data_IF_222603615293
#
_entry.id   IF_222603615293
#
_cell.length_a   1.000
_cell.length_b   1.000
_cell.length_c   1.000
_cell.angle_alpha   90.00
_cell.angle_beta   90.00
_cell.angle_gamma   90.00
#
_symmetry.space_group_name_H-M   'P 1'
#
loop_
_entity.id
_entity.type
_entity.pdbx_description
1 polymer ?
#
# COMPACT_ATOMS: atom_id res chain seq x y z
N UNK A 1 12.84 8.97 24.30
CA UNK A 1 12.99 7.81 25.48
C UNK A 1 11.85 8.89 26.83
N UNK A 2 11.93 10.18 27.29
CA UNK A 2 11.01 10.25 28.48
C UNK A 2 10.00 10.90 28.27
N UNK A 3 9.73 11.26 27.00
CA UNK A 3 8.69 11.90 26.17
C UNK A 3 7.39 10.23 26.33
N UNK A 4 7.95 9.45 26.06
CA UNK A 4 7.19 8.01 25.41
C UNK A 4 7.59 6.96 26.26
N UNK A 5 8.24 7.43 27.74
CA UNK A 5 8.42 6.25 28.86
C UNK A 5 9.09 5.65 28.14
N UNK A 6 9.98 5.22 27.21
CA UNK A 6 10.75 4.12 26.64
C UNK A 6 11.74 3.35 27.71
N UNK A 7 12.12 2.12 27.88
CA UNK A 7 13.08 1.54 28.30
C UNK A 7 14.50 2.02 28.47
N UNK A 8 14.81 2.32 27.05
CA UNK A 8 15.71 2.67 26.56
C UNK A 8 16.08 3.94 25.06
N UNK A 9 17.27 4.23 24.97
CA UNK A 9 16.77 5.18 24.13
C UNK A 9 16.98 3.98 22.78
N UNK A 10 16.13 4.75 21.83
CA UNK A 10 15.61 3.83 20.50
C UNK A 10 16.40 4.22 19.51
N UNK A 11 17.40 2.94 19.52
CA UNK A 11 18.24 2.93 18.42
C UNK A 11 17.82 2.21 16.91
N UNK A 12 16.95 1.47 16.72
CA UNK A 12 16.16 1.39 15.74
C UNK A 12 14.70 1.67 15.89
N UNK A 13 14.65 2.68 14.90
CA UNK A 13 12.84 2.97 14.85
C UNK A 13 12.79 2.54 13.75
N UNK A 14 11.10 1.90 13.53
CA UNK A 14 10.39 1.35 12.37
C UNK A 14 9.30 2.46 12.29
N UNK A 15 9.63 2.97 10.71
CA UNK A 15 7.69 3.66 10.65
C UNK A 15 6.75 2.94 9.54
N UNK A 16 5.43 3.05 9.91
CA UNK A 16 4.50 2.15 8.80
C UNK A 16 3.71 3.72 8.42
N UNK A 17 3.55 3.36 6.86
CA UNK A 17 2.42 4.26 6.51
C UNK A 17 0.87 3.18 5.48
N UNK A 18 0.26 3.40 5.63
CA UNK A 18 -0.81 3.23 4.53
C UNK A 18 -1.03 3.70 3.40
N UNK A 19 -0.63 3.95 2.63
CA UNK A 19 -0.94 4.27 0.89
C UNK A 19 -2.05 3.90 0.17
N UNK A 20 -3.44 4.53 -0.08
CA UNK A 20 -4.24 4.29 -1.26
C UNK A 20 -3.81 4.77 -2.46
N UNK A 21 -3.28 3.45 -3.20
CA UNK A 21 -3.28 3.33 -4.92
C UNK A 21 -4.41 3.77 -4.99
N UNK A 22 -5.06 4.95 -5.52
CA UNK A 22 -6.19 5.38 -6.79
C UNK A 22 -7.26 3.50 -6.60
N UNK A 23 -7.82 3.01 -5.52
CA UNK A 23 -8.64 2.48 -5.58
C UNK A 23 -8.48 1.06 -6.27
N UNK A 24 -7.51 0.46 -6.45
CA UNK A 24 -6.64 -0.58 -6.69
C UNK A 24 -5.15 -1.17 -6.09
N UNK A 25 -5.50 -2.23 -4.36
CA UNK A 25 -5.03 -2.64 -3.57
C UNK A 25 -3.82 -1.52 -3.02
N UNK A 26 -4.46 -1.51 -1.59
CA UNK A 26 -3.62 -0.78 -0.40
C UNK A 26 -2.20 -1.61 -0.36
N UNK A 27 -1.34 -0.63 -0.19
CA UNK A 27 0.22 -1.08 0.17
C UNK A 27 0.89 -0.41 1.45
N UNK A 28 1.02 -1.30 2.47
CA UNK A 28 1.75 -0.74 3.59
C UNK A 28 3.25 -0.46 3.30
N UNK A 29 3.67 0.28 3.80
CA UNK A 29 5.12 0.98 3.56
C UNK A 29 5.53 0.49 4.71
N UNK A 30 7.13 0.11 4.60
CA UNK A 30 8.02 0.34 5.94
C UNK A 30 9.06 0.82 6.13
N UNK A 31 9.78 1.67 6.99
CA UNK A 31 11.17 2.26 6.88
C UNK A 31 11.25 1.83 8.22
N UNK A 32 13.12 1.58 8.12
CA UNK A 32 13.77 2.07 9.58
C UNK A 32 14.85 2.53 9.41
N UNK A 33 15.27 3.32 10.74
CA UNK A 33 16.11 4.24 11.05
C UNK A 33 17.11 3.26 12.45
N UNK A 34 18.30 3.70 11.93
CA UNK A 34 19.16 3.42 12.82
C UNK A 34 20.16 4.12 13.45
N UNK A 35 20.17 4.69 14.62
CA UNK A 35 20.95 5.51 15.30
C UNK A 35 20.24 6.77 14.70
N UNK A 36 18.95 7.05 14.72
CA UNK A 36 18.45 8.56 13.72
C UNK A 36 18.76 8.97 12.45
N UNK A 37 19.16 7.84 11.61
CA UNK A 37 19.37 7.88 10.31
C UNK A 37 18.54 6.93 9.71
N UNK A 38 18.16 7.04 8.36
CA UNK A 38 17.56 5.87 7.30
C UNK A 38 18.26 4.78 7.28
N UNK A 39 17.58 3.58 7.62
CA UNK A 39 17.91 2.90 7.19
C UNK A 39 17.99 1.30 6.38
N UNK A 40 18.01 2.12 5.02
CA UNK A 40 17.06 2.22 3.27
C UNK A 40 17.22 0.59 3.12
N UNK A 41 18.42 -0.43 3.70
CA UNK A 41 18.69 -1.93 3.39
C UNK A 41 17.34 -2.80 4.00
N UNK A 42 16.64 -2.17 5.06
CA UNK A 42 15.70 -2.37 5.54
C UNK A 42 14.23 -1.78 5.46
N UNK A 43 14.32 -1.51 4.52
CA UNK A 43 12.62 -0.89 3.89
C UNK A 43 11.95 -2.04 3.63
N UNK A 44 10.79 -1.76 3.81
CA UNK A 44 9.87 -2.91 3.17
C UNK A 44 8.47 -2.66 2.49
N UNK A 45 7.76 -3.09 1.46
CA UNK A 45 6.70 -2.59 0.73
C UNK A 45 5.74 -4.37 1.07
N UNK A 46 4.38 -3.84 2.18
CA UNK A 46 3.90 -5.09 1.89
C UNK A 46 2.59 -4.89 1.00
N UNK A 47 2.49 -5.74 -0.31
CA UNK A 47 1.25 -5.96 -1.01
C UNK A 47 -0.05 -6.91 0.28
N UNK A 48 -1.04 -6.02 0.26
CA UNK A 48 -1.50 -6.76 1.19
C UNK A 48 -2.74 -7.47 0.20
N UNK A 49 -2.87 -8.83 0.58
CA UNK A 49 -4.30 -9.28 0.03
C UNK A 49 -5.02 -9.50 0.57
N UNK A 50 -5.53 -8.90 1.56
CA UNK A 50 -7.02 -8.46 2.10
C UNK A 50 -7.46 -7.22 1.88
N UNK A 51 -7.73 -7.45 0.43
CA UNK A 51 -8.58 -5.80 -0.21
C UNK A 51 -9.75 -6.26 -0.97
N UNK A 52 -10.43 -7.28 -1.48
CA UNK A 52 -11.58 -7.96 -2.07
C UNK A 52 -12.51 -7.29 -1.21
N UNK A 53 -12.26 -6.28 -0.47
CA UNK A 53 -14.09 -5.67 0.00
C UNK A 53 -13.42 -4.63 1.22
N UNK A 54 -14.26 -3.39 0.50
CA UNK A 54 -14.29 -2.15 1.04
C UNK A 54 -12.60 -1.55 1.58
N UNK A 55 -12.26 -0.66 1.48
CA UNK A 55 -10.53 -0.22 2.32
C UNK A 55 -10.94 -0.29 3.30
N UNK A 56 -10.17 -0.99 4.40
CA UNK A 56 -10.23 -0.90 5.28
C UNK A 56 -8.40 -0.68 6.45
N UNK A 57 -8.13 0.29 6.18
CA UNK A 57 -6.87 0.78 6.78
C UNK A 57 -6.33 0.14 7.99
N UNK A 58 -7.19 -0.36 8.73
CA UNK A 58 -6.95 -1.04 10.19
C UNK A 58 -6.56 -2.19 9.93
N UNK A 59 -7.75 -3.19 9.24
CA UNK A 59 -7.11 -4.90 8.66
C UNK A 59 -5.68 -4.49 7.76
N UNK A 60 -5.43 -3.49 6.85
CA UNK A 60 -4.22 -3.35 6.28
C UNK A 60 -3.36 -3.24 6.94
N UNK A 61 -3.06 -2.23 8.00
CA UNK A 61 -2.12 -2.24 9.04
C UNK A 61 -1.37 -2.94 9.53
N UNK A 62 -3.14 -4.37 10.27
CA UNK A 62 -3.26 -5.37 11.11
C UNK A 62 -2.35 -6.52 10.83
N UNK A 63 -2.39 -6.58 9.10
CA UNK A 63 -1.63 -7.81 8.21
C UNK A 63 -0.18 -7.22 7.88
N UNK A 64 -0.12 -6.40 7.71
CA UNK A 64 1.52 -5.66 7.55
C UNK A 64 2.38 -6.08 8.82
N UNK A 65 1.65 -5.59 9.69
CA UNK A 65 2.20 -5.99 11.53
C UNK A 65 2.34 -6.81 11.42
N UNK A 66 1.42 -7.91 11.54
CA UNK A 66 1.35 -9.34 11.70
C UNK A 66 2.39 -9.92 11.13
N UNK A 67 2.37 -9.75 9.94
CA UNK A 67 3.65 -10.67 8.47
C UNK A 67 4.88 -10.41 9.38
N UNK A 68 5.44 -8.78 9.69
CA UNK A 68 6.44 -8.34 9.75
C UNK A 68 7.04 -8.88 11.41
N UNK A 69 6.24 -8.50 12.03
CA UNK A 69 6.39 -9.45 13.17
C UNK A 69 6.73 -10.55 13.76
N UNK A 70 5.87 -11.47 13.11
CA UNK A 70 6.12 -12.99 13.40
C UNK A 70 6.84 -13.18 12.35
N UNK A 71 7.65 -12.97 11.41
CA UNK A 71 8.46 -13.20 10.91
C UNK A 71 9.99 -13.05 11.68
N UNK A 72 9.84 -11.59 12.34
CA UNK A 72 11.30 -11.63 13.07
C UNK A 72 11.11 -12.35 14.18
N UNK A 73 10.15 -12.46 15.38
CA UNK A 73 10.11 -13.16 16.29
C UNK A 73 10.50 -14.75 15.62
N UNK A 74 9.87 -15.60 14.66
CA UNK A 74 10.23 -16.71 14.48
C UNK A 74 11.89 -16.73 14.01
N UNK A 75 12.58 -15.80 12.85
CA UNK A 75 13.92 -15.88 12.75
C UNK A 75 14.39 -15.58 13.89
N UNK A 76 14.13 -15.52 15.32
CA UNK A 76 14.65 -14.63 16.40
C UNK A 76 15.99 -13.50 15.82
N UNK A 77 15.21 -12.62 14.85
CA UNK A 77 15.57 -11.15 14.85
C UNK A 77 15.30 -10.65 15.88
N UNK A 78 16.26 -9.00 15.91
CA UNK A 78 15.92 -8.48 16.91
C UNK A 78 15.01 -7.49 16.80
N UNK A 79 14.09 -7.17 17.50
CA UNK A 79 12.64 -6.25 17.45
C UNK A 79 13.31 -4.50 17.15
N UNK A 80 12.61 -3.91 16.77
CA UNK A 80 12.69 -2.32 16.79
C UNK A 80 12.62 -1.68 18.12
N UNK A 81 13.52 -0.89 18.60
CA UNK A 81 13.17 -0.26 20.23
C UNK A 81 11.89 0.76 20.01
N UNK A 82 11.17 1.33 18.81
CA UNK A 82 10.33 1.77 18.83
C UNK A 82 9.79 1.86 17.23
N UNK A 83 8.30 1.47 17.44
CA UNK A 83 7.53 1.66 16.21
C UNK A 83 6.98 3.04 15.94
N UNK A 84 6.87 3.23 15.08
CA UNK A 84 5.82 4.64 14.71
C UNK A 84 5.31 4.48 13.64
N UNK A 85 3.89 4.71 13.49
CA UNK A 85 2.98 4.83 12.73
C UNK A 85 2.69 6.35 12.66
N UNK A 86 2.39 6.29 10.90
CA UNK A 86 1.86 7.48 10.12
C UNK A 86 0.37 7.67 10.63
N UNK A 87 -0.12 7.97 11.60
CA UNK A 87 -1.73 8.27 11.66
C UNK A 87 -1.98 8.29 13.65
N UNK A 88 -3.47 7.93 13.76
CA UNK A 88 -3.87 8.40 15.16
C UNK A 88 -3.85 7.68 16.05
N UNK A 89 -4.71 7.56 16.79
CA UNK A 89 -4.93 6.14 17.79
C UNK A 89 -5.99 5.33 17.41
N UNK A 90 -6.50 5.13 16.82
CA UNK A 90 -7.22 4.09 16.14
C UNK A 90 -6.41 3.24 15.57
N UNK A 91 -5.07 3.76 14.39
CA UNK A 91 -4.53 2.68 13.96
C UNK A 91 -3.50 2.56 14.59
N UNK A 92 -2.96 3.15 15.76
CA UNK A 92 -2.20 2.93 17.22
C UNK A 92 -2.55 1.64 17.58
N UNK A 93 -3.45 1.25 18.21
CA UNK A 93 -4.14 0.71 18.83
C UNK A 93 -4.77 -0.72 17.93
N UNK A 94 -4.93 -0.18 16.79
CA UNK A 94 -5.17 -1.75 15.99
C UNK A 94 -3.78 -2.40 15.88
N UNK A 95 -2.59 -1.99 16.01
CA UNK A 95 -1.12 -2.46 15.92
C UNK A 95 -0.83 -3.18 17.25
N UNK A 96 -0.76 -2.11 18.09
CA UNK A 96 -1.16 -2.85 19.25
C UNK A 96 -1.35 -4.03 20.02
N UNK A 97 -3.04 -4.05 19.74
CA UNK A 97 -3.52 -5.66 19.74
C UNK A 97 -2.88 -6.38 18.79
N UNK A 98 -2.32 -6.25 17.77
CA UNK A 98 -1.20 -7.39 17.10
C UNK A 98 -0.22 -7.77 17.51
N UNK A 99 0.65 -6.44 18.64
CA UNK A 99 1.94 -6.82 18.82
C UNK A 99 1.43 -7.73 19.76
N UNK A 100 0.56 -7.27 21.13
CA UNK A 100 0.01 -7.94 22.15
C UNK A 100 -0.29 -9.31 21.56
N UNK A 101 -0.91 -9.90 20.88
CA UNK A 101 -1.71 -10.91 20.44
C UNK A 101 -0.59 -12.05 20.23
N UNK A 102 0.81 -11.13 19.22
CA UNK A 102 2.09 -12.05 18.73
C UNK A 102 3.34 -11.89 20.03
N UNK A 103 2.88 -11.55 21.51
CA UNK A 103 3.77 -11.63 22.60
C UNK A 103 4.89 -10.60 22.21
N UNK A 104 4.94 -9.80 21.31
CA UNK A 104 6.07 -8.82 21.40
C UNK A 104 5.83 -7.50 21.68
N UNK A 105 7.34 -7.64 22.48
CA UNK A 105 6.75 -6.32 23.46
C UNK A 105 7.90 -5.27 22.76
N UNK A 106 7.26 -4.37 21.64
CA UNK A 106 7.73 -3.31 21.06
C UNK A 106 6.88 -2.18 21.23
N UNK A 107 7.43 -1.14 21.95
CA UNK A 107 7.01 0.28 22.25
C UNK A 107 6.31 0.65 21.16
N UNK A 108 5.37 1.86 21.07
CA UNK A 108 4.70 2.11 19.81
C UNK A 108 4.26 3.55 19.90
N UNK A 109 4.22 4.04 18.81
CA UNK A 109 4.05 5.51 19.27
C UNK A 109 3.00 5.81 17.44
N UNK A 110 2.02 7.02 17.39
CA UNK A 110 1.80 7.23 16.20
C UNK A 110 1.72 8.70 16.09
N UNK A 111 1.91 9.36 15.36
CA UNK A 111 1.91 10.50 14.77
C UNK A 111 1.23 11.24 14.01
N UNK A 112 0.05 12.13 14.35
CA UNK A 112 -0.97 12.93 13.36
C UNK A 112 -0.58 13.85 12.34
N UNK A 113 -0.91 13.86 11.47
CA UNK A 113 -0.25 15.11 10.52
C UNK A 113 -1.11 16.19 10.87
N UNK A 114 -2.17 16.68 11.25
CA UNK A 114 -2.41 18.02 11.15
C UNK A 114 -2.01 18.28 12.59
N UNK A 115 -1.67 18.05 13.46
CA UNK A 115 -0.73 19.45 15.25
C UNK A 115 0.01 18.14 15.72
N UNK A 116 0.73 17.21 14.92
CA UNK A 116 2.16 16.82 15.27
C UNK A 116 1.83 16.37 16.93
N UNK A 117 0.61 15.64 16.73
CA UNK A 117 0.27 15.09 18.13
C UNK A 117 0.52 13.74 18.03
N UNK A 118 1.68 12.93 19.35
CA UNK A 118 1.87 11.89 19.14
C UNK A 118 1.06 11.17 20.41
N UNK A 119 0.52 9.82 19.86
CA UNK A 119 -0.43 8.95 20.40
C UNK A 119 0.10 7.66 20.85
N UNK A 120 -0.11 7.75 22.42
CA UNK A 120 0.39 5.89 22.85
C UNK A 120 -0.79 5.29 23.05
N UNK A 121 -0.34 3.71 22.68
CA UNK A 121 -1.70 3.01 22.98
C UNK A 121 -3.04 3.18 24.06
N UNK A 122 -4.03 3.60 24.17
CA UNK A 122 -5.27 3.17 24.80
C UNK A 122 -5.11 5.05 25.73
N UNK A 123 -4.32 5.93 24.73
CA UNK A 123 -4.10 6.96 25.61
C UNK A 123 -5.65 8.17 24.96
N UNK A 124 -5.89 8.54 26.09
CA UNK A 124 -7.27 9.36 25.90
C UNK A 124 -6.99 10.77 25.29
N UNK A 125 -5.88 11.41 25.29
CA UNK A 125 -5.02 12.72 25.15
C UNK A 125 -3.69 12.41 24.29
N UNK A 126 -3.44 13.35 23.09
CA UNK A 126 -2.00 13.06 22.38
C UNK A 126 -1.31 13.58 23.79
N UNK A 127 -0.16 13.92 23.25
CA UNK A 127 1.10 14.24 23.69
C UNK A 127 1.41 15.57 22.33
N UNK A 128 1.60 16.64 23.02
CA UNK A 128 1.86 18.00 21.72
C UNK A 128 3.28 17.78 22.67
N UNK A 129 4.25 18.02 21.63
CA UNK A 129 5.30 18.54 21.99
C UNK A 129 6.03 20.08 21.21
N UNK A 130 6.96 21.00 21.99
CA UNK A 130 7.55 22.21 21.45
C UNK A 130 7.94 21.96 19.95
N UNK A 131 8.08 22.68 19.13
CA UNK A 131 8.36 22.62 17.85
C UNK A 131 10.00 22.45 17.83
N UNK A 132 10.94 22.98 18.51
CA UNK A 132 12.18 23.19 18.66
C UNK A 132 12.73 21.41 19.72
N UNK A 133 11.83 21.03 19.71
CA UNK A 133 12.02 19.46 20.66
C UNK A 133 12.79 18.63 19.74
N UNK A 134 13.93 18.42 20.05
CA UNK A 134 14.62 17.26 19.10
C UNK A 134 13.95 15.83 19.13
N UNK A 135 13.20 15.24 19.92
CA UNK A 135 12.32 14.24 20.19
C UNK A 135 11.17 14.45 18.69
N UNK A 136 10.79 15.45 18.66
CA UNK A 136 9.61 15.60 17.77
C UNK A 136 10.10 15.69 16.49
N UNK A 137 11.37 16.57 16.43
CA UNK A 137 12.36 16.27 14.87
C UNK A 137 12.26 15.01 14.42
N UNK A 138 12.91 14.38 15.23
CA UNK A 138 13.05 12.83 14.67
C UNK A 138 11.85 12.03 14.24
N UNK A 139 10.95 11.72 15.44
CA UNK A 139 9.67 11.60 14.66
C UNK A 139 9.16 11.85 13.81
N UNK A 140 9.29 13.57 13.45
CA UNK A 140 9.08 14.18 11.94
C UNK A 140 9.80 13.34 10.70
N UNK A 141 11.21 13.34 11.45
CA UNK A 141 11.84 12.54 10.30
C UNK A 141 11.56 11.12 9.73
N UNK A 142 11.27 10.68 10.84
CA UNK A 142 10.96 9.09 10.74
C UNK A 142 9.34 8.97 9.50
N UNK A 143 8.51 10.10 10.05
CA UNK A 143 6.86 10.04 9.35
C UNK A 143 7.52 10.44 7.69
N UNK A 144 7.46 11.48 7.63
CA UNK A 144 7.73 11.97 6.58
C UNK A 144 8.99 10.96 5.65
N UNK A 145 10.00 10.58 6.27
CA UNK A 145 10.57 9.15 5.14
C UNK A 145 9.41 8.07 5.09
N UNK A 146 8.71 7.91 6.24
CA UNK A 146 8.14 6.90 5.67
C UNK A 146 6.72 7.16 4.45
N UNK A 147 6.67 8.59 4.51
CA UNK A 147 5.26 8.91 3.38
C UNK A 147 6.07 9.32 2.04
N UNK A 148 7.09 9.75 1.78
CA UNK A 148 8.02 9.85 1.08
C UNK A 148 8.57 8.52 0.25
N UNK A 149 8.57 7.31 1.05
CA UNK A 149 8.37 5.95 0.68
C UNK A 149 7.01 5.71 0.08
N UNK A 150 6.12 5.35 0.85
CA UNK A 150 4.72 4.97 0.48
C UNK A 150 4.90 5.87 -1.27
N UNK A 151 4.80 6.85 -1.15
CA UNK A 151 4.41 7.81 -2.31
C UNK A 151 5.48 7.78 -3.59
N UNK A 152 6.65 7.54 -3.24
CA UNK A 152 7.76 6.75 -4.53
C UNK A 152 7.42 5.71 -5.32
N UNK A 153 6.74 4.60 -4.30
CA UNK A 153 6.14 3.65 -4.99
C UNK A 153 4.98 3.90 -5.96
N UNK A 154 4.36 4.24 -5.33
CA UNK A 154 2.75 4.45 -6.10
C UNK A 154 2.96 5.32 -7.37
N UNK A 155 4.12 5.96 -7.49
CA UNK A 155 4.80 6.94 -8.83
C UNK A 155 5.04 6.02 -9.71
N UNK A 156 5.60 4.53 -9.49
CA UNK A 156 6.51 3.96 -9.92
C UNK A 156 5.51 2.67 -10.41
N UNK A 157 4.14 2.44 -8.84
CA UNK A 157 3.39 1.81 -9.58
C UNK A 157 2.48 2.40 -10.74
N UNK A 158 1.50 3.71 -10.53
CA UNK A 158 1.02 4.40 -11.61
C UNK A 158 1.60 4.38 -12.73
N UNK A 159 2.98 4.86 -12.89
CA UNK A 159 3.97 4.68 -14.45
C UNK A 159 4.05 3.25 -15.04
N UNK A 160 4.27 1.98 -14.31
CA UNK A 160 3.78 0.59 -14.74
C UNK A 160 2.30 0.06 -15.33
N UNK A 161 1.48 0.59 -14.27
CA UNK A 161 -0.23 0.47 -14.43
C UNK A 161 -0.07 1.26 -15.40
N UNK A 162 0.15 2.39 -15.71
CA UNK A 162 -0.15 3.32 -17.10
C UNK A 162 0.62 2.71 -17.97
N UNK A 163 1.46 1.50 -18.40
CA UNK A 163 1.90 0.90 -19.32
C UNK A 163 0.68 -0.39 -19.58
N UNK A 164 0.19 -0.78 -19.13
CA UNK A 164 -0.62 -1.76 -19.17
C UNK A 164 -1.85 -1.79 -19.02
N UNK A 165 -2.74 -1.14 -20.28
CA UNK A 165 -4.10 -0.42 -20.68
C UNK A 165 -4.89 -1.85 -20.92
N UNK A 166 -6.39 -1.18 -20.32
CA UNK A 166 -7.07 -2.59 -21.12
C UNK A 166 -6.68 -3.10 -22.45
N UNK A 167 -6.54 -1.96 -23.40
CA UNK A 167 -5.78 -2.08 -24.68
C UNK A 167 -5.33 -3.12 -25.26
N UNK A 168 -4.11 -3.21 -24.23
CA UNK A 168 -3.22 -4.14 -24.61
C UNK A 168 -3.39 -5.76 -24.84
N UNK A 169 -4.91 -5.76 -24.30
CA UNK A 169 -5.20 -7.02 -23.96
C UNK A 169 -6.05 -7.87 -25.36
N UNK A 170 -6.19 -6.60 -25.95
CA UNK A 170 -7.18 -6.64 -26.83
C UNK A 170 -6.57 -6.98 -28.31
N UNK A 171 -6.99 -8.04 -29.27
CA UNK A 171 -5.98 -9.04 -30.51
C UNK A 171 -5.46 -7.48 -31.30
N UNK A 172 -4.24 -7.96 -31.53
CA UNK A 172 -3.60 -7.23 -32.51
C UNK A 172 -3.37 -5.51 -32.48
N UNK A 173 -3.76 -5.30 -31.08
CA UNK A 173 -3.15 -4.36 -30.22
C UNK A 173 -1.77 -4.27 -29.89
N UNK A 174 -0.73 -3.73 -29.80
CA UNK A 174 0.90 -3.52 -29.64
C UNK A 174 0.58 -2.29 -29.00
N UNK A 175 2.00 -2.22 -28.18
CA UNK A 175 2.12 -0.93 -27.23
C UNK A 175 2.07 0.37 -28.09
N UNK A 176 2.31 0.58 -29.23
CA UNK A 176 2.14 1.80 -30.00
C UNK A 176 0.63 2.21 -30.25
N UNK A 177 -0.29 1.35 -30.46
CA UNK A 177 -1.47 1.13 -30.68
C UNK A 177 -2.73 1.45 -29.79
N UNK A 178 -1.98 0.91 -28.60
CA UNK A 178 -2.22 0.87 -27.17
C UNK A 178 -2.26 2.72 -26.67
N UNK A 179 -1.08 3.19 -26.89
CA UNK A 179 -0.92 4.71 -26.53
C UNK A 179 -2.49 5.72 -27.37
N UNK A 180 -2.40 4.87 -28.48
CA UNK A 180 -2.99 6.08 -29.53
C UNK A 180 -4.63 6.01 -28.89
N UNK A 181 -5.40 4.46 -28.30
CA UNK A 181 -6.05 4.16 -27.78
C UNK A 181 -6.58 5.19 -26.82
N UNK A 182 -5.87 4.77 -26.02
CA UNK A 182 -5.53 5.40 -24.73
C UNK A 182 -6.24 7.07 -24.47
N UNK A 183 -4.89 7.73 -25.42
CA UNK A 183 -5.41 8.72 -25.76
C UNK A 183 -6.39 9.30 -26.62
N UNK A 184 -7.23 8.77 -27.18
CA UNK A 184 -8.18 9.21 -28.14
C UNK A 184 -9.62 8.94 -27.31
N UNK A 185 -10.03 7.14 -26.73
CA UNK A 185 -11.16 6.48 -26.49
C UNK A 185 -10.69 6.71 -24.38
N UNK A 186 -9.82 6.50 -23.92
CA UNK A 186 -9.42 6.47 -22.67
C UNK A 186 -10.31 4.99 -22.22
N UNK A 187 -10.72 4.71 -22.18
CA UNK A 187 -11.87 4.07 -21.63
C UNK A 187 -12.47 2.50 -22.71
N UNK A 188 -12.61 1.42 -22.47
CA UNK A 188 -13.49 0.18 -23.16
C UNK A 188 -14.76 0.47 -23.93
N UNK A 189 -15.22 1.18 -22.58
CA UNK A 189 -16.97 1.68 -23.48
C UNK A 189 -16.17 2.33 -24.35
N UNK A 190 -15.64 3.40 -24.42
CA UNK A 190 -15.63 4.68 -25.11
C UNK A 190 -14.76 4.12 -26.55
N UNK A 191 -14.21 2.80 -26.51
CA UNK A 191 -13.93 2.38 -27.71
C UNK A 191 -14.98 1.39 -28.18
N UNK A 192 -15.49 0.52 -27.53
CA UNK A 192 -16.81 -0.56 -28.16
C UNK A 192 -18.08 0.17 -28.65
N UNK A 193 -18.15 2.00 -28.18
CA UNK A 193 -18.80 2.69 -29.24
C UNK A 193 -18.95 3.40 -30.35
N UNK A 194 -17.30 3.02 -30.44
CA UNK A 194 -16.46 4.10 -31.58
C UNK A 194 -17.35 3.74 -32.76
N UNK A 195 -17.44 4.61 -33.70
CA UNK A 195 -17.37 4.31 -35.38
C UNK A 195 -16.20 3.20 -36.30
N UNK A 196 -16.47 2.40 -36.44
CA UNK A 196 -15.31 1.54 -37.15
C UNK A 196 -14.65 2.65 -38.17
N UNK A 197 -15.29 3.21 -38.74
CA UNK A 197 -14.49 3.82 -39.95
C UNK A 197 -13.31 4.67 -39.20
N UNK A 198 -13.50 4.88 -38.20
CA UNK A 198 -12.71 6.22 -37.27
C UNK A 198 -11.60 5.18 -36.21
N UNK A 199 -11.68 4.27 -36.41
CA UNK A 199 -10.59 3.09 -35.32
C UNK A 199 -9.55 2.88 -36.50
N UNK A 200 -10.76 2.25 -37.76
CA UNK A 200 -9.69 1.91 -39.18
C UNK A 200 -8.65 2.73 -38.90
N UNK A 201 -9.60 3.92 -39.42
CA UNK A 201 -8.28 5.16 -39.68
C UNK A 201 -7.31 5.12 -38.49
N UNK A 202 -7.53 5.56 -37.23
CA UNK A 202 -6.71 5.64 -36.37
C UNK A 202 -5.73 4.70 -36.34
N UNK A 203 -6.00 3.41 -36.45
CA UNK A 203 -4.66 2.20 -36.29
C UNK A 203 -4.50 1.68 -37.48
N UNK A 204 -4.82 2.66 -38.03
CA UNK A 204 -4.24 2.27 -39.98
C UNK A 204 -4.20 0.82 -39.92
N UNK A 205 -5.67 0.05 -39.84
CA UNK A 205 -5.77 -1.33 -39.57
C UNK A 205 -7.03 -1.58 -40.86
N UNK A 206 -6.76 -2.65 -41.41
CA UNK A 206 -7.73 -3.15 -42.26
C UNK A 206 -9.22 -3.19 -41.43
N UNK A 207 -10.49 -3.56 -42.31
CA UNK A 207 -11.65 -3.17 -41.58
C UNK A 207 -12.05 -3.94 -41.12
N UNK A 208 -11.79 -5.15 -42.03
CA UNK A 208 -12.36 -7.09 -41.51
C UNK A 208 -11.15 -7.28 -39.57
N UNK A 209 -9.93 -6.84 -39.47
CA UNK A 209 -9.45 -6.72 -37.70
C UNK A 209 -9.95 -5.69 -36.93
N UNK A 210 -10.32 -4.37 -37.55
CA UNK A 210 -10.87 -3.55 -36.68
C UNK A 210 -12.50 -4.15 -36.30
N UNK A 211 -13.00 -4.81 -37.49
CA UNK A 211 -14.47 -5.23 -36.50
C UNK A 211 -13.94 -6.32 -35.62
N UNK A 212 -13.26 -7.46 -35.63
CA UNK A 212 -13.04 -7.96 -34.56
C UNK A 212 -12.35 -7.42 -33.68
N UNK A 213 -11.27 -6.25 -33.18
CA UNK A 213 -10.94 -5.63 -32.33
C UNK A 213 -12.30 -4.96 -31.73
N UNK A 214 -13.46 -4.32 -32.22
CA UNK A 214 -14.31 -3.83 -32.12
C UNK A 214 -15.20 -4.73 -31.35
N UNK A 215 -15.44 -5.65 -32.02
CA UNK A 215 -16.09 -7.06 -31.37
C UNK A 215 -15.64 -7.63 -29.86
N UNK A 216 -14.04 -7.93 -29.74
CA UNK A 216 -13.24 -8.36 -28.56
C UNK A 216 -13.32 -6.83 -27.25
N UNK A 217 -13.43 -5.46 -27.92
CA UNK A 217 -13.74 -4.53 -26.88
C UNK A 217 -14.98 -4.35 -26.32
N UNK A 218 -15.95 -5.05 -26.78
CA UNK A 218 -17.30 -4.89 -26.52
C UNK A 218 -18.00 -6.36 -25.63
N UNK A 219 -17.10 -6.88 -25.71
CA UNK A 219 -17.08 -8.58 -24.75
C UNK A 219 -16.22 -8.32 -23.83
N UNK A 220 -15.50 -7.80 -23.89
CA UNK A 220 -14.58 -7.02 -22.63
C UNK A 220 -15.08 -6.07 -21.97
N UNK A 221 -15.77 -5.19 -22.39
CA UNK A 221 -16.62 -4.00 -21.36
C UNK A 221 -17.72 -5.20 -21.00
N UNK A 222 -18.42 -6.07 -21.47
CA UNK A 222 -19.95 -6.77 -20.85
C UNK A 222 -19.16 -7.71 -19.58
N UNK A 223 -18.02 -8.06 -20.05
CA UNK A 223 -17.65 -8.56 -18.85
C UNK A 223 -16.96 -7.74 -17.62
N UNK A 224 -16.50 -6.71 -18.09
CA UNK A 224 -16.16 -5.39 -16.97
C UNK A 224 -17.54 -5.07 -16.08
N UNK A 225 -19.00 -4.79 -17.31
CA UNK A 225 -19.76 -4.51 -16.49
C UNK A 225 -20.47 -5.70 -15.39
N UNK A 226 -20.45 -6.65 -15.77
CA UNK A 226 -21.18 -7.87 -15.03
C UNK A 226 -20.17 -8.30 -14.26
N UNK A 227 -18.83 -8.20 -13.67
CA UNK A 227 -18.14 -8.25 -12.59
C UNK A 227 -18.41 -6.96 -11.56
N UNK A 228 -18.72 -5.67 -12.46
CA UNK A 228 -18.90 -4.78 -11.56
C UNK A 228 -20.12 -5.17 -10.55
N UNK A 229 -21.16 -5.22 -11.08
CA UNK A 229 -22.66 -5.73 -11.02
C UNK A 229 -22.68 -6.75 -9.55
N UNK A 230 -21.71 -7.85 -9.80
CA UNK A 230 -21.69 -8.65 -8.92
C UNK A 230 -20.72 -8.56 -7.84
N UNK A 231 -20.05 -7.58 -7.73
CA UNK A 231 -19.42 -6.57 -7.10
C UNK A 231 -20.24 -5.53 -6.04
N UNK A 232 -20.62 -4.72 -6.66
CA UNK A 232 -22.12 -4.23 -6.22
C UNK A 232 -23.20 -4.70 -5.30
N UNK A 233 -23.40 -6.45 -5.67
CA UNK A 233 -24.73 -6.98 -4.95
C UNK A 233 -24.10 -7.76 -4.31
N UNK A 234 -22.33 -8.52 -3.84
CA UNK A 234 -22.30 -8.69 -3.19
C UNK A 234 -21.82 -7.85 -1.74
N UNK A 235 -21.87 -6.50 -2.32
CA UNK A 235 -21.55 -5.75 -1.56
C UNK A 235 -22.86 -5.46 -0.38
N UNK A 236 -24.14 -5.50 -0.90
CA UNK A 236 -24.79 -5.04 -0.19
C UNK A 236 -25.72 -6.13 0.79
N UNK A 237 -25.24 -7.31 0.50
CA UNK A 237 -25.75 -8.38 1.25
C UNK A 237 -24.60 -8.28 3.11
N UNK A 238 -23.48 -7.99 2.74
CA UNK A 238 -22.68 -8.68 3.80
C UNK A 238 -23.02 -7.68 5.01
N UNK A 239 -24.02 -6.87 5.43
CA UNK A 239 -24.11 -6.59 6.44
C UNK A 239 -24.67 -7.38 7.79
N UNK A 240 -23.69 -7.44 9.34
CA UNK A 240 -23.94 -7.76 10.59
C UNK A 240 -23.04 -9.08 10.81
N UNK A 241 -22.20 -8.61 11.65
CA UNK A 241 -21.71 -9.52 12.79
C UNK A 241 -21.11 -10.76 12.75
N UNK A 242 -20.50 -10.99 12.16
CA UNK A 242 -19.47 -12.28 12.16
C UNK A 242 -17.93 -11.87 11.47
N UNK A 243 -17.79 -10.59 11.62
CA UNK A 243 -16.43 -10.26 10.95
C UNK A 243 -15.57 -10.39 12.42
N UNK A 244 -15.44 -10.13 13.39
CA UNK A 244 -15.01 -10.41 14.96
C UNK A 244 -14.08 -11.27 15.09
N UNK A 245 -14.85 -13.18 15.02
CA UNK A 245 -14.16 -14.19 15.44
C UNK A 245 -13.55 -14.85 14.18
N UNK A 246 -14.40 -14.64 13.02
CA UNK A 246 -13.17 -15.23 11.62
C UNK A 246 -11.76 -14.09 11.65
N UNK A 247 -12.35 -13.02 12.38
CA UNK A 247 -10.61 -12.41 12.16
C UNK A 247 -9.43 -12.82 12.58
N UNK A 248 -9.73 -13.07 14.23
CA UNK A 248 -8.70 -13.91 15.08
C UNK A 248 -8.16 -14.92 14.30
N UNK A 249 -8.88 -16.12 13.63
CA UNK A 249 -8.58 -17.12 13.01
C UNK A 249 -7.71 -16.89 11.82
N UNK A 250 -7.84 -15.67 10.80
CA UNK A 250 -7.31 -15.64 9.81
C UNK A 250 -6.16 -14.79 10.11
N UNK A 251 -5.65 -14.20 11.45
CA UNK A 251 -4.39 -13.42 11.82
C UNK A 251 -3.61 -14.37 12.20
N UNK A 252 -4.23 -15.85 13.28
CA UNK A 252 -3.35 -16.97 13.19
C UNK A 252 -3.04 -17.61 12.04
N UNK A 253 -3.37 -18.03 11.52
CA UNK A 253 -3.30 -18.69 9.96
C UNK A 253 -2.90 -17.78 8.77
N UNK A 254 -2.45 -16.89 8.73
CA UNK A 254 -1.66 -15.80 8.50
C UNK A 254 -0.28 -15.80 9.12
N UNK A 255 -0.04 -16.15 10.57
CA UNK A 255 0.79 -15.87 10.60
C UNK A 255 1.57 -17.26 10.63
N UNK A 256 0.74 -18.37 10.70
CA UNK A 256 1.16 -19.67 10.39
C UNK A 256 1.72 -20.06 8.77
N UNK A 257 1.58 -19.39 7.89
CA UNK A 257 1.47 -19.45 6.23
C UNK A 257 2.46 -18.58 6.04
N UNK A 258 3.15 -17.44 6.61
CA UNK A 258 4.27 -16.21 6.51
C UNK A 258 5.60 -17.50 5.91
N UNK A 259 5.63 -18.64 5.64
CA UNK A 259 6.62 -19.38 5.35
C UNK A 259 6.66 -19.23 3.47
N UNK A 260 5.81 -18.91 3.09
CA UNK A 260 5.84 -19.49 1.40
C UNK A 260 4.89 -18.24 0.79
N UNK A 261 5.75 -17.45 -0.25
CA UNK A 261 5.52 -16.45 -1.12
C UNK A 261 5.29 -15.28 -0.51
N UNK A 262 6.68 -14.41 -0.43
CA UNK A 262 6.75 -13.11 -0.50
C UNK A 262 7.91 -13.06 -1.61
N UNK A 263 7.63 -12.59 -2.72
CA UNK A 263 8.35 -11.80 -3.57
C UNK A 263 8.70 -10.06 -3.00
N UNK A 264 9.04 -9.93 -2.06
CA UNK A 264 9.44 -8.90 -1.39
C UNK A 264 10.38 -8.02 -1.68
N UNK A 265 10.57 -7.38 -3.24
CA UNK A 265 11.29 -6.92 -3.71
C UNK A 265 11.68 -5.75 -3.26
N UNK A 266 12.93 -6.17 -2.74
CA UNK A 266 14.17 -5.14 -2.40
C UNK A 266 14.89 -4.41 -3.50
N UNK A 267 13.72 -2.98 -3.80
CA UNK A 267 14.14 -2.02 -4.53
C UNK A 267 15.52 -1.19 -4.07
N UNK A 268 16.34 -2.05 -3.86
CA UNK A 268 17.68 -0.89 -3.41
C UNK A 268 17.38 0.63 -3.70
N UNK A 269 16.93 1.39 -3.16
CA UNK A 269 17.28 2.95 -3.54
C UNK A 269 18.29 3.24 -4.09
N UNK A 270 18.13 3.43 -5.38
CA UNK A 270 19.40 3.97 -6.22
C UNK A 270 19.43 4.86 -5.46
N UNK A 271 21.26 5.70 -5.03
CA UNK A 271 21.38 6.73 -4.62
C UNK A 271 21.79 6.79 -5.35
N UNK A 272 21.67 8.56 -5.46
CA UNK A 272 22.22 9.28 -6.72
C UNK A 272 23.41 9.18 -6.52
N UNK A 273 23.94 9.25 -7.77
CA UNK A 273 25.66 9.65 -7.95
C UNK A 273 25.99 10.75 -7.30
N UNK A 274 27.04 11.02 -6.90
CA UNK A 274 28.01 12.14 -6.78
C UNK A 274 28.42 12.89 -7.95
N UNK A 275 27.77 13.99 -7.82
CA UNK A 275 28.07 15.11 -8.80
C UNK A 275 29.71 14.75 -9.24
N UNK A 276 30.24 14.61 -9.76
CA UNK A 276 31.64 14.85 -9.64
C UNK A 276 31.58 16.29 -10.93
N UNK A 277 32.02 17.15 -10.42
CA UNK A 277 32.81 18.85 -10.34
C UNK A 277 34.51 18.39 -11.05
N UNK A 278 34.27 19.33 -12.24
CA UNK A 278 35.53 19.13 -12.84
C UNK A 278 34.60 20.58 -13.51
#
# INVERSE_FOLDING_TARGET
>A
KEVLGLPVLPVRIEGFDIAHIGGKFPVASLISFYNGNPDKKNYRYFRLKTTDRAIDDFQSMREATSRRYSRLLNEGKPLPDLLLIDGGIGQVNAVDGVLKSLGADIPIAGLAKRDEEIWRPHASKPICLPKRSEGLRLLQRVRDETHRFATSRNQNLRTKENTVTPFIKLPGIGKERDKLLMKKYGTLEALANAPEAEVAELLHMRADKTTELLMAAKVAFEKQTERKADQMQSLSEAGTTWQKAAHYKMVQDLALLAGEDDDDGSLAAASPAPDEGE
#
